data_IF_993160086327
#
_entry.id   IF_993160086327
#
_cell.length_a   1.000
_cell.length_b   1.000
_cell.length_c   1.000
_cell.angle_alpha   90.00
_cell.angle_beta   90.00
_cell.angle_gamma   90.00
#
_symmetry.space_group_name_H-M   'P 1'
#
loop_
_entity.id
_entity.type
_entity.pdbx_description
1 polymer ?
#
# COMPACT_ATOMS: atom_id res chain seq x y z
N UNK A 1 24.86 -2.89 -18.81
CA UNK A 1 25.70 -2.77 -18.46
C UNK A 1 25.04 -2.77 -16.87
N UNK A 2 25.72 -3.73 -15.91
CA UNK A 2 25.47 -3.89 -14.57
C UNK A 2 25.94 -2.90 -13.40
N UNK A 3 25.31 -2.41 -12.52
CA UNK A 3 25.65 -1.31 -11.34
C UNK A 3 25.10 -2.60 -10.15
N UNK A 4 26.67 -2.06 -9.31
CA UNK A 4 26.77 -2.92 -7.75
C UNK A 4 26.79 -1.56 -6.61
N UNK A 5 25.93 -1.67 -5.74
CA UNK A 5 26.26 -1.37 -4.79
C UNK A 5 25.87 -1.94 -3.74
N UNK A 6 26.46 -1.45 -2.17
CA UNK A 6 26.23 -2.52 -1.11
C UNK A 6 25.47 -1.36 -0.13
N UNK A 7 24.77 -1.22 0.13
CA UNK A 7 23.78 -0.50 1.32
C UNK A 7 23.60 -1.92 2.80
N UNK A 8 23.31 -1.23 3.63
CA UNK A 8 23.08 -1.75 4.62
C UNK A 8 22.44 -0.61 5.35
N UNK A 9 21.18 -1.00 5.94
CA UNK A 9 19.82 -0.30 6.90
C UNK A 9 19.74 -0.56 8.47
N UNK A 10 19.35 0.39 8.83
CA UNK A 10 19.03 -0.44 10.61
C UNK A 10 17.75 0.88 10.45
N UNK A 11 16.76 -0.28 10.77
CA UNK A 11 15.28 1.09 11.64
C UNK A 11 14.91 -0.15 12.60
N UNK A 12 14.98 1.44 13.90
CA UNK A 12 14.08 1.22 14.89
C UNK A 12 12.89 2.29 15.22
N UNK A 13 12.22 1.22 15.52
CA UNK A 13 10.48 2.13 16.10
C UNK A 13 10.19 1.45 16.71
N UNK A 14 9.64 2.88 17.89
CA UNK A 14 8.83 2.39 18.70
C UNK A 14 7.33 3.20 18.73
N UNK A 15 6.43 2.31 19.02
CA UNK A 15 5.20 2.96 18.95
C UNK A 15 4.41 2.24 20.28
N UNK A 16 3.97 3.70 20.88
CA UNK A 16 2.74 3.29 21.90
C UNK A 16 1.15 4.28 21.13
N UNK A 17 0.24 3.27 21.45
CA UNK A 17 -1.25 3.46 21.34
C UNK A 17 -1.92 3.45 22.95
N UNK A 18 -3.14 4.50 22.81
CA UNK A 18 -3.33 3.98 24.13
C UNK A 18 -4.65 4.60 24.18
N UNK A 19 -5.97 4.21 24.53
CA UNK A 19 -6.96 4.46 23.81
C UNK A 19 -8.61 4.18 25.41
N UNK A 20 -9.47 4.63 25.51
CA UNK A 20 -10.74 4.39 26.44
C UNK A 20 -11.89 4.51 25.26
N UNK A 21 -12.52 3.34 25.26
CA UNK A 21 -13.99 3.29 25.11
C UNK A 21 -14.90 2.85 25.63
N UNK A 22 -16.47 3.44 25.90
CA UNK A 22 -17.26 3.01 26.59
C UNK A 22 -18.19 3.48 26.01
N UNK A 23 -19.99 2.88 26.47
CA UNK A 23 -21.45 3.49 25.93
C UNK A 23 -21.44 4.76 27.03
N UNK A 24 -22.62 5.64 26.36
CA UNK A 24 -23.38 6.73 27.25
C UNK A 24 -24.40 6.46 26.73
N UNK A 25 -25.83 7.18 27.61
CA UNK A 25 -27.31 6.88 27.23
C UNK A 25 -27.29 8.37 26.81
N UNK A 26 -27.87 9.03 25.97
CA UNK A 26 -28.79 10.38 24.92
C UNK A 26 -29.62 10.07 24.73
N UNK A 27 -30.39 10.90 25.31
CA UNK A 27 -32.05 10.46 24.94
C UNK A 27 -33.08 9.82 24.36
N UNK A 28 -32.47 8.56 25.40
CA UNK A 28 -33.25 7.63 25.63
C UNK A 28 -32.87 6.45 24.99
N UNK A 29 -31.85 6.50 24.50
CA UNK A 29 -30.49 5.46 23.40
C UNK A 29 -29.34 5.69 24.01
N UNK A 30 -28.52 4.30 23.77
CA UNK A 30 -27.00 4.02 23.94
C UNK A 30 -26.54 4.52 23.10
N UNK A 31 -25.26 5.02 23.67
CA UNK A 31 -24.00 5.53 22.28
C UNK A 31 -23.06 5.42 22.21
N UNK A 32 -22.16 4.77 21.55
CA UNK A 32 -21.00 4.63 21.56
C UNK A 32 -19.82 6.04 22.02
N UNK A 33 -18.58 5.99 22.60
CA UNK A 33 -17.46 6.77 22.00
C UNK A 33 -16.03 6.32 22.71
N UNK A 34 -15.40 7.05 21.80
CA UNK A 34 -13.95 6.41 21.97
C UNK A 34 -12.76 7.85 21.78
N UNK A 35 -11.73 7.80 23.12
CA UNK A 35 -10.48 8.69 22.84
C UNK A 35 -9.58 8.23 22.82
N UNK A 36 -8.20 8.49 22.23
CA UNK A 36 -7.19 7.98 22.49
C UNK A 36 -5.90 8.96 22.34
N UNK A 37 -5.00 8.10 22.15
CA UNK A 37 -3.17 8.82 21.60
C UNK A 37 -2.48 7.98 21.51
N UNK A 38 -1.73 8.20 20.27
CA UNK A 38 -0.66 7.14 20.43
C UNK A 38 0.64 8.36 19.59
N UNK A 39 1.61 7.61 20.10
CA UNK A 39 3.17 7.95 19.79
C UNK A 39 3.69 7.19 18.83
N UNK A 40 4.42 7.62 18.16
CA UNK A 40 5.42 6.87 16.97
C UNK A 40 6.95 7.65 17.62
N UNK A 41 8.29 6.73 16.80
CA UNK A 41 9.27 7.08 17.03
C UNK A 41 9.79 6.07 16.12
N UNK A 42 10.48 6.49 14.77
CA UNK A 42 11.34 5.60 13.98
C UNK A 42 12.32 6.58 13.53
N UNK A 43 13.85 5.46 13.92
CA UNK A 43 14.98 6.47 13.39
C UNK A 43 15.64 5.18 12.56
N UNK A 44 15.81 5.88 11.48
CA UNK A 44 16.58 5.28 10.27
C UNK A 44 18.20 5.65 10.69
N UNK A 45 18.96 4.44 9.68
CA UNK A 45 20.56 4.31 9.69
C UNK A 45 20.82 3.88 8.59
N UNK A 46 21.08 4.61 7.56
CA UNK A 46 21.59 4.15 6.02
C UNK A 46 23.11 4.43 6.18
N UNK A 47 23.73 3.08 5.62
CA UNK A 47 25.38 3.35 5.37
C UNK A 47 25.55 2.85 3.78
N UNK A 48 26.47 3.39 3.05
CA UNK A 48 27.00 2.51 1.88
C UNK A 48 27.77 2.57 2.02
N UNK A 49 28.30 1.02 1.01
CA UNK A 49 29.92 1.04 0.44
C UNK A 49 29.79 0.97 -1.51
N UNK A 50 30.26 1.57 -1.80
CA UNK A 50 30.43 1.66 -2.86
C UNK A 50 31.71 1.16 -4.09
N UNK A 51 31.46 0.26 -5.20
CA UNK A 51 32.75 -0.50 -5.29
C UNK A 51 33.76 0.89 -6.13
N UNK A 52 34.94 0.46 -6.08
CA UNK A 52 36.02 1.22 -6.40
C UNK A 52 36.02 1.73 -7.92
N UNK A 53 36.57 2.81 -8.17
CA UNK A 53 36.33 3.27 -9.81
C UNK A 53 36.48 2.43 -10.93
N UNK A 54 37.54 1.40 -10.82
CA UNK A 54 37.24 0.67 -12.08
C UNK A 54 35.91 -0.32 -12.01
N UNK A 55 35.14 -0.83 -11.07
CA UNK A 55 33.64 -1.18 -11.69
C UNK A 55 32.33 -0.35 -11.49
N UNK A 56 32.73 0.52 -12.02
CA UNK A 56 31.11 1.58 -11.74
C UNK A 56 30.28 0.98 -12.67
N UNK A 57 30.60 0.27 -13.94
CA UNK A 57 29.68 -0.52 -14.75
C UNK A 57 30.21 -1.36 -15.71
N UNK A 58 30.09 -2.92 -15.26
CA UNK A 58 30.37 -4.23 -15.89
C UNK A 58 29.41 -4.50 -17.13
N UNK A 59 29.90 -4.96 -18.56
CA UNK A 59 29.00 -5.30 -19.54
C UNK A 59 28.86 -6.79 -19.19
N UNK A 60 27.33 -6.78 -18.57
CA UNK A 60 27.22 -8.31 -18.75
C UNK A 60 26.59 -9.12 -19.68
N UNK A 61 26.71 -8.17 -21.16
CA UNK A 61 25.98 -8.84 -22.30
C UNK A 61 24.50 -8.41 -22.63
N UNK A 62 23.65 -9.77 -22.96
CA UNK A 62 22.67 -9.85 -23.35
C UNK A 62 22.24 -10.35 -21.34
N UNK A 63 21.49 -9.29 -20.81
CA UNK A 63 20.94 -9.72 -19.42
C UNK A 63 19.97 -11.29 -19.41
N UNK A 64 19.20 -11.63 -20.18
CA UNK A 64 18.17 -12.53 -20.46
C UNK A 64 19.09 -14.01 -20.33
N UNK A 65 20.58 -13.73 -20.87
CA UNK A 65 21.34 -15.15 -20.91
C UNK A 65 22.28 -14.57 -19.60
N UNK A 66 22.51 -14.00 -18.79
CA UNK A 66 23.24 -13.42 -17.38
C UNK A 66 23.44 -14.34 -16.62
N UNK A 67 24.38 -14.99 -15.84
CA UNK A 67 24.13 -16.23 -14.40
C UNK A 67 24.03 -15.38 -13.30
N UNK A 68 23.71 -14.03 -13.73
CA UNK A 68 24.20 -13.76 -11.83
C UNK A 68 25.56 -13.21 -11.82
N UNK A 69 26.90 -13.85 -12.52
CA UNK A 69 28.14 -13.80 -12.08
C UNK A 69 28.54 -12.77 -12.20
N UNK A 70 28.99 -11.37 -11.43
CA UNK A 70 30.22 -10.93 -11.77
C UNK A 70 31.55 -10.75 -10.82
N UNK A 71 32.64 -10.48 -10.85
CA UNK A 71 33.52 -10.76 -9.85
C UNK A 71 33.26 -9.79 -8.82
N UNK A 72 33.64 -10.31 -7.55
CA UNK A 72 33.48 -9.18 -6.25
C UNK A 72 34.50 -8.05 -6.33
N UNK A 73 33.95 -6.76 -6.95
CA UNK A 73 34.70 -5.81 -6.80
C UNK A 73 35.53 -5.33 -5.38
N UNK A 74 36.25 -3.99 -5.79
CA UNK A 74 37.42 -4.26 -4.28
C UNK A 74 35.93 -2.32 -4.10
N UNK A 75 34.88 -2.87 -2.69
CA UNK A 75 34.46 -2.03 -1.45
C UNK A 75 35.06 -0.95 -1.05
N UNK A 76 34.51 0.59 -1.29
CA UNK A 76 34.99 1.67 -0.50
C UNK A 76 35.07 1.25 1.18
N UNK A 77 35.53 1.80 2.25
CA UNK A 77 34.49 1.64 3.63
C UNK A 77 33.52 1.94 3.85
N UNK A 78 32.42 1.97 4.68
CA UNK A 78 31.31 2.20 4.78
C UNK A 78 31.24 3.50 5.18
N UNK A 79 30.46 4.40 4.47
CA UNK A 79 30.29 5.59 5.27
C UNK A 79 28.97 5.72 4.88
N UNK A 80 28.40 6.55 5.93
CA UNK A 80 27.29 7.03 6.54
C UNK A 80 26.67 7.39 5.30
N UNK A 81 25.41 7.21 4.66
CA UNK A 81 24.12 7.43 3.57
C UNK A 81 23.11 8.16 3.85
N UNK A 82 22.22 8.15 4.71
CA UNK A 82 21.59 8.70 5.36
C UNK A 82 21.06 8.52 6.58
N UNK A 83 20.32 9.26 7.96
CA UNK A 83 19.81 9.21 8.62
C UNK A 83 18.57 10.05 9.14
N UNK A 84 17.74 9.21 9.68
CA UNK A 84 16.38 10.31 9.88
C UNK A 84 15.67 10.21 11.58
N UNK A 85 14.99 10.57 12.00
CA UNK A 85 14.73 10.28 13.20
C UNK A 85 12.78 11.20 13.04
N UNK A 86 12.15 10.02 12.38
CA UNK A 86 10.43 10.69 12.58
C UNK A 86 10.32 10.44 14.18
N UNK A 87 9.45 11.66 13.97
CA UNK A 87 8.30 11.38 14.96
C UNK A 87 6.68 11.67 14.73
N UNK A 88 5.68 10.87 15.27
CA UNK A 88 4.19 11.20 15.03
C UNK A 88 3.73 11.00 16.45
N UNK A 89 2.58 12.14 16.97
CA UNK A 89 2.11 11.80 18.22
C UNK A 89 0.63 12.51 17.33
N UNK A 90 -0.43 11.89 17.96
CA UNK A 90 -1.67 12.20 17.89
C UNK A 90 -2.95 11.80 19.10
N UNK A 91 -3.89 13.02 18.85
CA UNK A 91 -4.74 12.45 19.68
C UNK A 91 -6.12 12.12 19.12
N UNK A 92 -6.80 11.57 19.44
CA UNK A 92 -8.20 11.66 18.39
C UNK A 92 -9.21 11.26 19.23
N UNK A 93 -10.65 11.70 18.76
CA UNK A 93 -11.80 11.14 19.34
C UNK A 93 -12.88 10.98 18.16
N UNK A 94 -13.76 9.80 18.48
CA UNK A 94 -14.89 9.29 17.71
C UNK A 94 -16.26 9.02 18.32
N UNK A 95 -17.48 9.20 17.59
CA UNK A 95 -18.38 8.82 18.44
C UNK A 95 -19.23 8.54 17.59
N UNK A 96 -20.39 7.27 18.00
CA UNK A 96 -20.97 6.69 16.93
C UNK A 96 -22.47 7.02 17.72
N UNK A 97 -23.18 7.43 17.26
CA UNK A 97 -24.82 7.90 17.92
C UNK A 97 -25.85 7.46 17.33
N UNK A 98 -26.65 6.29 17.73
CA UNK A 98 -28.00 6.12 17.64
C UNK A 98 -29.21 6.60 17.43
N UNK A 99 -29.08 7.54 16.12
CA UNK A 99 -30.42 8.83 16.12
C UNK A 99 -31.68 7.56 16.16
N UNK A 100 -31.86 6.68 15.19
CA UNK A 100 -32.93 5.79 15.11
C UNK A 100 -32.44 4.17 15.50
N UNK A 101 -33.34 3.50 15.37
CA UNK A 101 -32.71 2.33 15.12
C UNK A 101 -32.17 1.38 14.08
N UNK A 102 -33.27 2.23 13.09
CA UNK A 102 -31.94 1.69 11.86
C UNK A 102 -31.02 2.71 11.01
N UNK A 103 -30.78 4.27 11.87
CA UNK A 103 -29.99 5.23 11.67
C UNK A 103 -29.16 5.13 13.17
N UNK A 104 -27.58 5.26 12.18
CA UNK A 104 -26.59 5.68 13.27
C UNK A 104 -25.28 6.77 12.45
N UNK A 105 -25.37 8.21 12.98
CA UNK A 105 -24.45 9.43 12.68
C UNK A 105 -23.06 9.00 13.48
N UNK A 106 -21.90 8.89 12.45
CA UNK A 106 -20.55 8.95 13.30
C UNK A 106 -19.59 10.14 13.02
N UNK A 107 -18.91 10.38 13.94
CA UNK A 107 -18.20 11.75 14.22
C UNK A 107 -16.97 11.29 14.55
N UNK A 108 -15.58 11.95 14.26
CA UNK A 108 -14.73 12.02 14.92
C UNK A 108 -13.76 13.04 14.17
N UNK A 109 -12.65 13.01 14.76
CA UNK A 109 -11.53 13.89 14.66
C UNK A 109 -10.34 13.32 15.31
N UNK A 110 -9.36 13.57 14.49
CA UNK A 110 -7.68 13.67 14.71
C UNK A 110 -7.04 14.63 14.90
N UNK A 111 -6.14 14.98 15.79
CA UNK A 111 -5.47 15.87 15.84
C UNK A 111 -3.81 14.98 15.43
N UNK A 112 -2.93 15.03 14.59
CA UNK A 112 -1.85 14.77 14.38
C UNK A 112 -0.54 15.49 14.01
N UNK A 113 0.23 15.42 14.94
CA UNK A 113 1.58 16.52 14.48
C UNK A 113 2.65 14.96 14.10
N UNK A 114 3.44 15.91 13.31
CA UNK A 114 4.82 15.09 12.86
C UNK A 114 5.89 15.82 12.37
N UNK A 115 6.82 15.43 13.23
CA UNK A 115 8.06 16.07 12.71
C UNK A 115 9.12 14.75 12.04
N UNK A 116 9.86 15.55 11.59
CA UNK A 116 10.88 14.67 10.67
C UNK A 116 12.38 15.29 11.24
N UNK A 117 13.32 14.36 10.84
CA UNK A 117 15.22 15.22 11.11
C UNK A 117 15.75 14.21 10.64
N UNK A 118 16.40 14.79 9.68
CA UNK A 118 16.98 14.27 8.13
C UNK A 118 18.43 14.90 7.76
N UNK A 119 19.17 13.81 8.12
CA UNK A 119 20.72 14.23 7.55
C UNK A 119 20.70 13.63 6.21
N UNK A 120 20.72 14.25 5.21
CA UNK A 120 20.74 14.07 3.47
C UNK A 120 21.98 13.12 3.24
N UNK A 121 21.66 12.39 2.26
CA UNK A 121 22.84 11.45 1.44
C UNK A 121 23.86 12.07 0.83
N UNK A 122 25.18 11.94 0.91
CA UNK A 122 26.28 12.68 0.84
C UNK A 122 26.69 14.29 1.56
N UNK A 123 25.42 14.71 2.38
CA UNK A 123 25.92 15.66 3.41
C UNK A 123 25.57 15.61 4.80
N UNK A 124 26.28 14.40 5.32
CA UNK A 124 25.93 14.07 6.95
C UNK A 124 25.91 15.04 8.23
N UNK A 125 26.70 16.18 7.64
CA UNK A 125 26.83 16.84 8.56
C UNK A 125 25.52 18.26 8.19
N UNK A 126 24.95 17.88 7.65
CA UNK A 126 23.50 19.24 7.04
C UNK A 126 22.08 18.48 8.14
N UNK A 127 21.62 19.43 8.80
CA UNK A 127 20.24 18.54 9.00
C UNK A 127 19.10 19.48 8.94
N UNK A 128 18.21 18.68 7.98
CA UNK A 128 17.01 19.33 7.90
C UNK A 128 15.67 18.89 8.77
N UNK A 129 14.78 19.98 9.10
CA UNK A 129 13.51 19.43 10.30
C UNK A 129 13.04 20.36 9.77
N UNK A 130 11.83 19.28 9.53
CA UNK A 130 10.12 20.00 9.17
C UNK A 130 9.43 19.38 10.22
N UNK A 131 8.08 20.42 10.72
CA UNK A 131 7.17 19.72 11.25
C UNK A 131 6.18 20.45 10.89
N UNK A 132 4.86 19.47 11.18
CA UNK A 132 3.93 19.89 10.54
C UNK A 132 2.72 18.83 11.24
N UNK A 133 1.54 19.71 11.54
CA UNK A 133 0.48 19.22 12.06
C UNK A 133 -1.04 19.89 11.41
N UNK A 134 -1.98 18.51 11.67
CA UNK A 134 -3.40 19.06 10.97
C UNK A 134 -4.40 17.90 12.19
N UNK A 135 -5.79 18.59 11.99
CA UNK A 135 -7.03 17.97 12.35
C UNK A 135 -7.53 17.32 11.12
N UNK A 136 -7.68 15.95 11.30
CA UNK A 136 -8.54 15.22 9.95
C UNK A 136 -9.98 15.04 11.05
N UNK A 137 -10.89 15.64 10.57
CA UNK A 137 -12.40 15.28 10.60
C UNK A 137 -12.34 14.51 9.65
N UNK A 138 -13.65 13.05 10.50
CA UNK A 138 -14.23 12.16 9.57
C UNK A 138 -16.03 12.12 10.16
N UNK A 139 -17.22 12.02 9.02
CA UNK A 139 -17.99 11.69 8.97
C UNK A 139 -18.66 11.01 8.45
N UNK A 140 -19.79 9.86 9.33
CA UNK A 140 -20.38 9.18 8.17
C UNK A 140 -21.64 8.62 8.91
N UNK A 141 -22.57 8.82 7.94
CA UNK A 141 -23.96 8.01 8.54
C UNK A 141 -24.30 6.72 8.17
N UNK A 142 -25.16 5.60 8.30
CA UNK A 142 -25.30 4.32 8.15
C UNK A 142 -26.61 4.64 8.76
N UNK A 143 -27.50 3.85 7.12
CA UNK A 143 -29.00 3.42 7.37
C UNK A 143 -28.90 1.51 7.35
N UNK A 144 -29.59 1.07 8.29
CA UNK A 144 -29.96 -0.18 8.24
C UNK A 144 -31.03 -0.32 7.64
N UNK A 145 -31.20 -0.71 6.29
CA UNK A 145 -32.25 -0.92 5.15
C UNK A 145 -32.68 -2.04 6.18
N UNK A 146 -32.71 -3.40 6.38
CA UNK A 146 -33.35 -4.54 6.93
C UNK A 146 -31.99 -4.84 8.13
N UNK A 147 -32.35 -6.25 8.72
CA UNK A 147 -30.96 -7.33 8.95
C UNK A 147 -29.41 -7.67 8.37
N UNK A 148 -30.34 -7.82 6.87
CA UNK A 148 -29.04 -7.98 5.97
C UNK A 148 -28.48 -6.88 5.09
N UNK A 149 -28.92 -5.54 5.08
CA UNK A 149 -28.75 -4.86 4.43
C UNK A 149 -28.39 -3.44 5.10
N UNK A 150 -27.13 -3.20 4.99
CA UNK A 150 -27.27 -1.17 5.01
C UNK A 150 -26.47 -0.88 4.23
N UNK A 151 -26.66 0.40 3.96
CA UNK A 151 -26.30 1.86 3.10
C UNK A 151 -25.49 2.77 4.00
N UNK A 152 -24.32 3.08 3.43
CA UNK A 152 -23.52 4.31 4.12
C UNK A 152 -23.18 5.51 3.32
N UNK A 153 -23.44 7.12 3.75
CA UNK A 153 -22.47 7.30 3.06
C UNK A 153 -21.37 8.29 4.45
N UNK A 154 -19.98 8.60 4.02
CA UNK A 154 -18.75 9.16 4.86
C UNK A 154 -17.89 10.01 4.28
N UNK A 155 -17.63 10.79 4.59
CA UNK A 155 -16.49 12.39 4.40
C UNK A 155 -15.70 11.68 5.28
N UNK A 156 -14.46 11.50 4.63
CA UNK A 156 -12.71 11.50 5.84
C UNK A 156 -11.66 12.89 5.13
N UNK A 157 -11.38 13.43 5.85
CA UNK A 157 -10.11 14.13 5.74
C UNK A 157 -9.01 13.16 5.61
N UNK A 158 -8.11 13.85 4.29
CA UNK A 158 -6.55 13.15 4.49
C UNK A 158 -5.31 14.28 4.65
N UNK A 159 -4.32 13.80 5.65
CA UNK A 159 -3.03 14.63 6.12
C UNK A 159 -2.24 13.32 6.05
N UNK A 160 -1.31 13.52 4.97
CA UNK A 160 -0.12 12.84 4.65
C UNK A 160 1.02 13.35 5.09
N UNK A 161 1.67 13.24 5.81
CA UNK A 161 3.48 13.86 5.53
C UNK A 161 4.44 13.33 4.27
N UNK A 162 5.18 14.33 3.89
CA UNK A 162 5.82 13.70 3.02
C UNK A 162 7.43 13.88 3.19
N UNK A 163 8.20 12.95 2.45
CA UNK A 163 9.50 13.36 2.47
C UNK A 163 10.06 13.83 1.38
N UNK A 164 9.20 14.22 -0.07
CA UNK A 164 10.07 15.03 -0.97
C UNK A 164 10.16 16.47 -0.66
N UNK A 165 11.71 16.48 -1.63
CA UNK A 165 12.06 18.20 -1.42
C UNK A 165 11.61 18.99 -3.14
N UNK A 166 11.63 19.85 -2.43
CA UNK A 166 11.49 20.98 -4.02
C UNK A 166 12.68 21.15 -4.45
N UNK A 167 13.32 21.82 -5.47
CA UNK A 167 14.27 22.57 -6.64
C UNK A 167 15.51 23.28 -5.09
N UNK A 168 14.46 23.77 -3.60
CA UNK A 168 15.15 24.58 -3.23
C UNK A 168 15.78 23.55 -2.12
N UNK A 169 15.15 22.32 -2.31
CA UNK A 169 15.85 21.60 -1.03
C UNK A 169 14.87 21.68 0.04
N UNK A 170 13.59 22.04 0.42
CA UNK A 170 12.89 22.35 1.22
C UNK A 170 11.74 20.78 1.05
N UNK A 171 11.34 20.22 2.07
CA UNK A 171 9.99 19.61 2.09
C UNK A 171 8.93 20.20 1.39
N UNK A 172 8.02 19.48 0.51
CA UNK A 172 7.13 19.85 0.55
C UNK A 172 5.51 19.86 1.45
N UNK A 173 4.60 20.12 1.33
CA UNK A 173 3.62 20.35 2.33
C UNK A 173 3.20 19.22 2.24
N UNK A 174 2.80 18.57 3.68
CA UNK A 174 1.91 17.18 3.42
C UNK A 174 1.20 17.44 2.12
N UNK A 175 0.18 16.11 1.88
CA UNK A 175 -0.73 15.98 0.90
C UNK A 175 -1.95 15.81 1.64
N UNK A 176 -2.55 16.55 1.52
CA UNK A 176 -3.94 16.83 2.00
C UNK A 176 -5.16 16.32 1.48
N UNK A 177 -6.31 16.81 1.42
CA UNK A 177 -7.22 16.25 0.93
C UNK A 177 -8.48 15.59 1.83
N UNK A 178 -9.71 15.61 0.64
CA UNK A 178 -11.32 14.75 1.34
C UNK A 178 -11.56 13.54 0.33
N UNK A 179 -12.02 12.75 1.15
CA UNK A 179 -12.38 11.54 0.38
C UNK A 179 -13.86 11.66 1.09
N UNK A 180 -14.90 11.09 -0.31
CA UNK A 180 -16.03 10.76 -0.13
C UNK A 180 -16.49 9.20 -0.55
N UNK A 181 -17.11 9.14 -0.18
CA UNK A 181 -17.80 7.80 -0.11
C UNK A 181 -19.06 7.14 0.13
N UNK A 182 -19.62 6.25 -0.92
CA UNK A 182 -21.16 6.05 -0.66
C UNK A 182 -20.90 4.79 -0.77
N UNK A 183 -21.84 3.90 -0.46
CA UNK A 183 -21.83 2.23 -0.53
C UNK A 183 -23.06 1.60 -0.23
N UNK A 184 -23.28 0.18 -0.19
CA UNK A 184 -24.45 -0.66 0.36
C UNK A 184 -23.59 -1.67 0.49
N UNK A 185 -23.84 -2.43 1.98
CA UNK A 185 -23.44 -3.54 2.47
C UNK A 185 -24.54 -5.08 2.23
N UNK A 186 -24.44 -5.87 1.99
CA UNK A 186 -25.32 -6.98 2.07
C UNK A 186 -24.72 -8.17 3.23
N UNK A 187 -25.00 -9.13 3.87
CA UNK A 187 -24.64 -9.84 4.35
C UNK A 187 -25.44 -11.33 4.03
N UNK A 188 -25.44 -12.53 3.91
CA UNK A 188 -26.06 -13.31 3.01
C UNK A 188 -25.89 -14.73 3.86
N UNK A 189 -26.64 -15.66 3.73
CA UNK A 189 -26.42 -17.02 4.46
C UNK A 189 -25.85 -16.81 6.14
N UNK A 190 -27.11 -15.87 6.77
CA UNK A 190 -27.00 -15.75 7.87
C UNK A 190 -25.36 -15.17 8.52
N UNK A 191 -25.00 -13.92 7.60
CA UNK A 191 -23.65 -13.52 7.75
C UNK A 191 -22.76 -14.42 7.50
N UNK A 192 -22.63 -15.26 7.11
CA UNK A 192 -21.46 -16.03 6.31
C UNK A 192 -21.04 -15.88 5.33
N UNK A 193 -21.48 -15.12 4.65
CA UNK A 193 -21.16 -14.10 3.57
C UNK A 193 -21.00 -12.59 3.27
N UNK A 194 -20.39 -11.68 2.98
CA UNK A 194 -20.47 -10.47 3.15
C UNK A 194 -20.31 -9.80 1.41
N UNK A 195 -21.04 -8.87 0.93
CA UNK A 195 -20.60 -7.93 0.17
C UNK A 195 -20.96 -6.81 0.14
N UNK A 196 -20.00 -6.40 -0.55
CA UNK A 196 -20.11 -4.57 -0.20
C UNK A 196 -19.83 -3.99 -1.58
N UNK A 197 -20.87 -3.01 -1.90
CA UNK A 197 -20.63 -2.26 -3.40
C UNK A 197 -20.42 -1.00 -2.73
N UNK A 198 -19.40 -0.09 -3.25
CA UNK A 198 -19.10 1.60 -3.11
C UNK A 198 -18.61 2.06 -4.34
N UNK A 199 -18.93 3.44 -4.25
CA UNK A 199 -18.82 4.34 -5.33
C UNK A 199 -17.73 5.59 -4.25
N UNK A 200 -16.75 6.10 -4.57
CA UNK A 200 -15.87 7.11 -3.93
C UNK A 200 -15.51 8.25 -4.97
N UNK A 201 -15.17 9.32 -4.62
CA UNK A 201 -14.38 10.02 -4.52
C UNK A 201 -13.38 10.84 -3.66
N UNK A 202 -11.86 11.13 -4.58
CA UNK A 202 -11.03 11.64 -3.57
C UNK A 202 -10.40 12.84 -4.13
N UNK A 203 -10.28 13.95 -3.12
CA UNK A 203 -9.54 15.07 -3.67
C UNK A 203 -7.90 15.74 -2.87
N UNK A 204 -7.08 15.36 -3.48
CA UNK A 204 -6.03 15.76 -2.89
C UNK A 204 -5.12 17.05 -3.71
N UNK A 205 -4.78 17.82 -2.53
CA UNK A 205 -3.75 18.78 -3.13
C UNK A 205 -2.07 18.12 -2.32
N UNK A 206 -1.56 18.90 -2.64
CA UNK A 206 0.09 18.81 -2.57
C UNK A 206 0.64 17.79 -2.82
N UNK A 207 -0.05 16.84 -3.96
CA UNK A 207 0.36 15.38 -4.57
C UNK A 207 1.92 15.83 -5.31
N UNK A 208 3.03 14.92 -4.53
CA UNK A 208 4.23 15.29 -5.33
C UNK A 208 4.56 14.59 -6.66
N UNK A 209 4.92 15.13 -7.52
CA UNK A 209 5.25 14.64 -8.80
C UNK A 209 6.79 14.60 -9.33
N UNK A 210 7.12 13.39 -9.60
CA UNK A 210 8.57 13.43 -9.62
C UNK A 210 8.91 14.61 -10.87
N UNK A 211 10.15 14.98 -10.84
CA UNK A 211 10.01 16.16 -12.02
C UNK A 211 11.26 15.40 -12.96
N UNK A 212 11.96 14.40 -12.63
CA UNK A 212 13.00 13.14 -13.04
C UNK A 212 14.27 14.52 -13.24
N UNK A 213 14.21 15.29 -12.39
CA UNK A 213 15.86 15.96 -12.15
C UNK A 213 15.85 15.90 -11.27
N UNK A 214 17.54 15.98 -10.52
CA UNK A 214 18.42 15.66 -9.55
C UNK A 214 18.70 16.90 -8.62
N UNK A 215 18.95 17.16 -7.52
CA UNK A 215 19.93 18.02 -6.95
C UNK A 215 21.35 17.59 -7.16
N UNK A 216 22.05 18.23 -6.70
CA UNK A 216 23.62 18.29 -7.07
C UNK A 216 24.11 17.00 -5.92
N UNK A 217 23.10 16.60 -4.92
CA UNK A 217 23.67 15.30 -3.66
C UNK A 217 22.92 13.58 -4.70
N UNK A 218 22.51 14.25 -5.89
CA UNK A 218 21.72 13.09 -6.46
C UNK A 218 20.43 12.72 -5.94
N UNK A 219 19.95 13.35 -4.91
CA UNK A 219 18.40 13.10 -5.07
C UNK A 219 17.39 13.58 -5.88
N UNK A 220 15.89 13.13 -6.24
CA UNK A 220 15.20 13.22 -6.88
C UNK A 220 14.43 15.34 -6.39
N UNK A 221 14.14 15.78 -7.19
CA UNK A 221 13.66 16.98 -7.12
C UNK A 221 12.20 16.53 -7.36
N UNK A 222 11.31 17.11 -6.56
CA UNK A 222 9.38 17.04 -6.81
C UNK A 222 9.32 18.45 -6.59
N UNK A 223 7.81 18.37 -7.38
CA UNK A 223 6.98 19.22 -7.28
C UNK A 223 6.13 19.13 -6.79
N UNK A 224 4.82 19.96 -6.18
CA UNK A 224 3.64 19.79 -5.84
C UNK A 224 2.33 20.00 -7.08
N UNK A 225 1.58 19.29 -6.62
CA UNK A 225 0.25 18.97 -7.88
C UNK A 225 -0.90 19.24 -6.51
N UNK A 226 -1.38 20.04 -7.29
CA UNK A 226 -3.06 20.68 -6.56
C UNK A 226 -4.39 19.97 -7.82
N UNK A 227 -5.38 19.83 -6.88
CA UNK A 227 -6.38 19.20 -7.59
C UNK A 227 -6.49 18.04 -8.45
N UNK A 228 -5.67 16.95 -7.61
CA UNK A 228 -5.39 15.11 -8.56
C UNK A 228 -6.81 15.32 -7.49
N UNK A 229 -7.96 14.46 -8.60
CA UNK A 229 -8.91 13.77 -8.36
C UNK A 229 -8.95 12.15 -8.73
N UNK A 230 -9.40 11.50 -8.02
CA UNK A 230 -9.50 10.01 -8.12
C UNK A 230 -10.66 9.98 -7.60
N UNK A 231 -11.39 9.10 -8.72
CA UNK A 231 -12.84 8.79 -8.29
C UNK A 231 -12.94 6.85 -9.04
N UNK A 232 -13.52 6.43 -8.59
CA UNK A 232 -14.07 4.77 -8.82
C UNK A 232 -15.32 4.38 -8.25
N UNK A 233 -14.96 2.88 -8.14
CA UNK A 233 -16.03 1.93 -8.14
C UNK A 233 -15.56 0.81 -7.67
N UNK A 234 -15.69 0.29 -6.00
CA UNK A 234 -15.02 -0.97 -5.28
C UNK A 234 -16.40 -2.16 -5.31
N UNK A 235 -16.15 -3.67 -5.52
CA UNK A 235 -16.98 -4.37 -4.95
C UNK A 235 -16.24 -5.51 -3.90
N UNK A 236 -16.67 -5.98 -3.53
CA UNK A 236 -15.78 -6.90 -2.67
C UNK A 236 -16.69 -8.12 -2.26
N UNK A 237 -16.23 -9.53 -2.11
CA UNK A 237 -17.08 -10.37 -1.38
C UNK A 237 -15.96 -11.01 -0.60
N UNK A 238 -16.21 -11.34 0.39
CA UNK A 238 -15.61 -12.31 1.41
C UNK A 238 -16.77 -13.29 2.20
N UNK A 239 -16.36 -14.24 2.71
CA UNK A 239 -17.02 -15.50 3.41
C UNK A 239 -17.17 -17.12 2.48
N UNK A 240 -18.27 -17.48 2.87
CA UNK A 240 -18.21 -19.07 3.14
C UNK A 240 -19.32 -19.02 2.02
N UNK A 241 -19.54 -20.00 0.98
CA UNK A 241 -20.79 -20.01 0.40
C UNK A 241 -21.49 -21.18 1.09
N UNK A 242 -20.31 -22.21 1.43
CA UNK A 242 -20.78 -23.54 1.71
C UNK A 242 -20.03 -23.69 3.81
N UNK A 243 -20.17 -24.75 4.04
CA UNK A 243 -19.54 -25.08 5.27
C UNK A 243 -17.92 -25.56 4.61
N UNK A 244 -17.62 -25.97 3.81
CA UNK A 244 -16.33 -26.36 3.38
C UNK A 244 -15.95 -25.16 2.25
N UNK A 245 -16.75 -24.24 1.46
CA UNK A 245 -15.85 -23.51 0.20
C UNK A 245 -16.08 -22.15 0.74
N UNK A 246 -15.28 -21.46 1.27
CA UNK A 246 -14.52 -20.21 1.04
C UNK A 246 -14.26 -19.08 0.01
N UNK A 247 -14.40 -17.95 -0.10
CA UNK A 247 -14.20 -17.85 -1.43
C UNK A 247 -14.44 -15.77 -1.05
N UNK A 248 -12.88 -14.97 -1.24
CA UNK A 248 -12.92 -14.13 -1.41
C UNK A 248 -12.77 -13.36 -2.68
N UNK A 249 -13.17 -12.15 -3.31
CA UNK A 249 -13.32 -11.43 -4.21
C UNK A 249 -13.19 -9.91 -4.13
N UNK A 250 -12.36 -9.45 -4.92
CA UNK A 250 -12.32 -7.65 -4.79
C UNK A 250 -11.86 -7.26 -6.34
N UNK A 251 -12.82 -6.50 -6.86
CA UNK A 251 -12.86 -5.74 -7.68
C UNK A 251 -12.67 -4.31 -7.82
N UNK A 252 -11.70 -3.32 -8.32
CA UNK A 252 -12.06 -1.69 -7.83
C UNK A 252 -11.60 -1.12 -9.68
N UNK A 253 -12.16 -0.52 -9.99
CA UNK A 253 -12.36 0.63 -11.02
C UNK A 253 -12.14 1.68 -10.71
N UNK A 254 -10.79 2.81 -11.05
CA UNK A 254 -10.99 4.08 -10.97
C UNK A 254 -10.50 5.23 -11.93
N UNK A 255 -10.25 6.39 -12.26
CA UNK A 255 -9.63 7.11 -12.82
C UNK A 255 -9.12 8.38 -11.73
N UNK A 256 -7.73 8.64 -11.98
CA UNK A 256 -6.64 9.63 -11.45
C UNK A 256 -6.36 10.78 -12.40
N UNK A 257 -6.82 12.19 -12.27
CA UNK A 257 -6.26 13.12 -12.87
C UNK A 257 -6.02 14.31 -12.52
N UNK A 258 -5.28 15.10 -12.94
CA UNK A 258 -4.84 16.28 -12.61
C UNK A 258 -5.79 17.35 -12.55
N UNK A 259 -6.00 18.73 -12.36
CA UNK A 259 -6.87 19.68 -12.93
C UNK A 259 -7.15 19.98 -14.33
N UNK A 260 -6.19 19.56 -15.06
CA UNK A 260 -5.94 19.52 -16.55
C UNK A 260 -7.21 18.70 -17.14
N UNK A 261 -7.06 17.80 -16.75
CA UNK A 261 -7.63 16.21 -16.85
C UNK A 261 -6.20 15.02 -17.77
N UNK A 262 -5.24 15.64 -16.88
CA UNK A 262 -4.04 14.40 -17.55
C UNK A 262 -3.86 13.58 -16.74
N UNK A 263 -4.11 12.20 -17.08
CA UNK A 263 -3.75 10.85 -15.95
C UNK A 263 -2.54 10.99 -15.05
N UNK A 264 -2.68 11.12 -14.03
CA UNK A 264 -1.19 10.74 -12.85
C UNK A 264 -1.37 9.37 -12.38
N UNK A 265 0.13 9.36 -12.11
CA UNK A 265 0.15 8.33 -11.12
C UNK A 265 -0.18 6.75 -12.31
N UNK A 266 -0.11 6.68 -13.67
CA UNK A 266 -0.33 5.97 -14.62
C UNK A 266 0.86 4.81 -14.38
N UNK A 267 1.93 4.36 -13.40
CA UNK A 267 2.70 3.19 -13.08
C UNK A 267 1.50 2.65 -12.44
N UNK A 268 0.11 2.54 -11.92
CA UNK A 268 -0.89 2.18 -11.21
C UNK A 268 -1.57 1.74 -12.01
N UNK A 269 -2.09 0.60 -11.86
CA UNK A 269 -3.29 0.03 -11.89
C UNK A 269 -4.76 0.37 -11.83
N UNK A 270 -5.37 0.95 -13.37
CA UNK A 270 -7.09 1.23 -13.03
C UNK A 270 -8.04 0.88 -12.65
N UNK A 271 -7.74 -0.50 -13.20
CA UNK A 271 -8.42 -1.95 -12.79
C UNK A 271 -7.89 -2.57 -12.22
N UNK A 272 -8.43 -3.63 -11.83
CA UNK A 272 -7.97 -4.90 -10.28
C UNK A 272 -8.56 -5.55 -9.88
N UNK A 273 -8.73 -6.89 -10.03
CA UNK A 273 -9.06 -7.89 -10.27
C UNK A 273 -8.81 -8.88 -9.05
N UNK A 274 -9.36 -9.55 -8.11
CA UNK A 274 -8.30 -10.20 -7.42
C UNK A 274 -9.55 -11.34 -6.56
N UNK A 275 -9.38 -12.82 -7.20
CA UNK A 275 -9.88 -13.87 -6.20
C UNK A 275 -9.20 -14.64 -5.44
N UNK A 276 -9.95 -15.38 -4.76
CA UNK A 276 -9.00 -16.56 -3.85
C UNK A 276 -10.01 -16.86 -3.72
N UNK A 277 -10.15 -18.65 -3.51
CA UNK A 277 -11.23 -19.20 -2.79
C UNK A 277 -10.29 -20.83 -2.46
N UNK A 278 -11.03 -21.26 -1.13
CA UNK A 278 -10.36 -22.18 -0.81
C UNK A 278 -11.65 -23.45 -0.75
N UNK A 279 -11.55 -24.85 -0.24
CA UNK A 279 -12.54 -26.11 -0.34
C UNK A 279 -11.93 -26.97 0.02
N UNK A 280 -12.42 -27.33 1.27
CA UNK A 280 -11.89 -28.59 2.61
C UNK A 280 -12.97 -29.85 1.96
N UNK A 281 -12.04 -30.89 1.23
CA UNK A 281 -12.46 -31.92 0.47
C UNK A 281 -13.85 -33.17 1.50
N UNK A 282 -14.90 -32.75 1.58
CA UNK A 282 -15.77 -33.37 2.55
C UNK A 282 -15.60 -35.19 2.41
N UNK A 283 -15.18 -35.42 1.50
CA UNK A 283 -14.69 -37.32 1.53
C UNK A 283 -13.45 -37.12 2.41
N UNK A 284 -12.47 -35.72 2.39
CA UNK A 284 -11.05 -36.33 3.15
C UNK A 284 -10.45 -34.65 3.51
N UNK A 285 -11.37 -35.08 4.83
CA UNK A 285 -11.31 -33.43 5.42
C UNK A 285 -9.94 -32.82 6.07
N UNK A 286 -8.81 -33.64 6.04
CA UNK A 286 -7.70 -33.15 6.07
C UNK A 286 -6.82 -32.42 5.06
N UNK A 287 -7.87 -32.64 3.76
CA UNK A 287 -6.93 -32.27 2.26
C UNK A 287 -7.73 -30.82 2.44
N UNK A 288 -7.45 -29.66 1.97
CA UNK A 288 -7.89 -28.20 1.49
C UNK A 288 -7.19 -28.15 0.27
N UNK A 289 -8.01 -27.72 -1.11
CA UNK A 289 -7.14 -27.16 -1.89
C UNK A 289 -7.86 -25.86 -2.33
N UNK A 290 -6.79 -24.96 -3.09
CA UNK A 290 -7.72 -23.88 -3.22
C UNK A 290 -6.73 -22.76 -4.32
N UNK A 291 -6.82 -21.75 -4.95
CA UNK A 291 -5.97 -20.75 -5.79
C UNK A 291 -7.25 -19.64 -5.69
N UNK A 292 -6.08 -18.89 -6.50
CA UNK A 292 -6.36 -17.41 -7.08
C UNK A 292 -5.98 -16.87 -8.13
N UNK A 293 -6.83 -16.20 -8.33
CA UNK A 293 -6.32 -15.38 -9.49
C UNK A 293 -6.12 -13.74 -9.52
N UNK A 294 -4.86 -13.08 -9.80
CA UNK A 294 -4.81 -11.75 -9.40
C UNK A 294 -4.81 -10.99 -11.16
N UNK A 295 -5.34 -10.08 -11.50
CA UNK A 295 -5.99 -9.45 -13.04
C UNK A 295 -5.20 -8.36 -12.60
N UNK A 296 -5.26 -7.46 -13.30
CA UNK A 296 -4.64 -5.27 -13.52
C UNK A 296 -4.69 -5.36 -15.11
N UNK A 297 -5.23 -4.37 -15.38
CA UNK A 297 -5.21 -3.64 -16.77
C UNK A 297 -3.50 -3.54 -16.39
N UNK A 298 -3.32 -2.44 -17.77
CA UNK A 298 -2.05 -2.48 -18.71
C UNK A 298 -1.67 -0.96 -17.68
N UNK A 299 -0.29 -0.43 -17.25
CA UNK A 299 0.22 0.29 -16.63
C UNK A 299 1.18 1.10 -17.50
N UNK A 300 1.82 2.00 -17.11
CA UNK A 300 2.65 3.10 -18.04
C UNK A 300 3.61 4.12 -17.28
N UNK A 301 4.59 4.05 -17.73
CA UNK A 301 5.40 5.51 -17.46
C UNK A 301 6.23 6.20 -18.35
N UNK A 302 6.16 7.76 -18.59
CA UNK A 302 6.81 7.99 -19.65
C UNK A 302 8.27 8.55 -19.26
N UNK A 303 9.41 8.20 -19.53
CA UNK A 303 10.47 8.15 -19.38
C UNK A 303 11.34 9.18 -20.23
N UNK A 304 12.08 10.04 -19.62
CA UNK A 304 13.15 10.95 -20.17
C UNK A 304 14.93 10.80 -20.16
N UNK A 305 15.17 10.92 -20.94
CA UNK A 305 16.75 11.06 -21.39
C UNK A 305 17.34 9.84 -21.48
N UNK A 306 16.46 9.05 -22.21
CA UNK A 306 16.99 7.87 -23.40
C UNK A 306 17.74 8.26 -24.41
N UNK A 307 18.33 7.42 -25.09
CA UNK A 307 18.97 7.79 -26.64
C UNK A 307 18.07 8.19 -27.51
N UNK A 308 16.83 7.74 -27.59
CA UNK A 308 15.53 8.45 -28.53
C UNK A 308 14.62 9.48 -27.62
N UNK A 309 14.87 10.45 -26.77
CA UNK A 309 14.81 11.05 -26.13
C UNK A 309 13.33 10.70 -25.12
N UNK A 310 12.19 11.37 -25.09
CA UNK A 310 11.80 10.55 -24.37
C UNK A 310 10.47 9.45 -25.15
N UNK A 311 10.69 8.27 -24.44
CA UNK A 311 10.21 6.90 -24.15
C UNK A 311 8.99 6.61 -23.15
N UNK A 312 8.36 5.84 -23.63
CA UNK A 312 7.60 5.01 -22.55
C UNK A 312 7.52 3.94 -22.26
N UNK A 313 7.51 3.53 -20.98
CA UNK A 313 8.13 1.86 -20.83
C UNK A 313 6.38 1.66 -19.94
N UNK A 314 5.95 0.13 -20.81
CA UNK A 314 4.54 -0.06 -20.52
C UNK A 314 4.50 -1.60 -20.32
N UNK A 315 3.72 -1.94 -18.81
CA UNK A 315 3.34 -3.61 -19.02
C UNK A 315 1.67 -3.21 -19.19
N UNK A 316 1.27 -4.47 -20.45
CA UNK A 316 0.28 -4.63 -21.00
C UNK A 316 -0.63 -5.33 -19.41
N UNK A 317 -1.89 -5.48 -19.76
CA UNK A 317 -2.72 -6.35 -19.05
C UNK A 317 -2.18 -7.61 -18.65
N UNK A 318 -2.23 -8.42 -17.18
CA UNK A 318 -1.96 -9.21 -17.44
C UNK A 318 -2.63 -10.33 -16.18
N UNK A 319 -2.69 -11.46 -16.02
CA UNK A 319 -3.34 -12.04 -14.98
C UNK A 319 -2.08 -12.89 -14.68
N UNK A 320 -2.37 -13.25 -12.47
CA UNK A 320 -1.37 -14.52 -12.55
C UNK A 320 -2.13 -15.49 -11.50
N UNK A 321 -2.43 -16.86 -12.34
CA UNK A 321 -3.15 -17.78 -11.55
C UNK A 321 -2.11 -18.25 -9.99
N UNK A 322 -2.33 -18.70 -9.37
CA UNK A 322 -1.48 -19.78 -8.05
C UNK A 322 -2.72 -20.28 -7.68
N UNK A 323 -2.03 -21.17 -6.93
CA UNK A 323 -2.69 -22.80 -6.74
C UNK A 323 -2.00 -23.25 -5.17
N UNK A 324 -3.03 -23.52 -4.21
CA UNK A 324 -2.31 -24.40 -3.16
C UNK A 324 -3.67 -25.53 -2.73
N UNK A 325 -2.32 -26.59 -2.15
CA UNK A 325 -3.16 -27.39 -1.96
C UNK A 325 -2.42 -27.91 0.07
N UNK A 326 -3.18 -27.88 1.02
CA UNK A 326 -2.77 -28.07 2.31
C UNK A 326 -3.20 -29.26 3.03
N UNK A 327 -2.70 -30.11 3.23
CA UNK A 327 -2.82 -31.15 3.97
C UNK A 327 -2.64 -31.52 5.78
N UNK A 328 -3.05 -31.76 6.37
CA UNK A 328 -3.69 -31.98 7.72
C UNK A 328 -3.03 -32.99 8.04
N UNK A 329 -1.72 -33.83 8.27
CA UNK A 329 -1.03 -35.22 8.55
C UNK A 329 -1.57 -35.89 9.90
N UNK A 330 -1.73 -35.01 11.12
CA UNK A 330 -1.95 -34.88 12.84
C UNK A 330 -2.57 -33.95 12.64
N UNK A 331 -3.25 -33.53 14.10
CA UNK A 331 -3.87 -32.73 14.77
C UNK A 331 -2.66 -31.85 14.96
N UNK A 332 -1.38 -31.95 14.99
CA UNK A 332 -0.41 -30.64 14.98
C UNK A 332 0.54 -30.92 13.79
N UNK A 333 0.43 -31.54 12.75
CA UNK A 333 1.22 -31.44 11.57
C UNK A 333 0.57 -31.12 10.59
N UNK A 334 0.79 -30.35 9.86
CA UNK A 334 0.24 -29.91 8.36
C UNK A 334 1.65 -29.96 7.01
N UNK A 335 1.30 -30.16 5.96
CA UNK A 335 2.20 -29.84 4.92
C UNK A 335 1.07 -28.76 4.04
N UNK A 336 2.31 -28.40 3.34
CA UNK A 336 1.24 -27.10 2.15
C UNK A 336 2.29 -26.92 0.88
N UNK A 337 1.74 -27.57 0.20
CA UNK A 337 2.15 -27.26 -1.15
C UNK A 337 1.44 -25.63 -2.16
N UNK A 338 2.39 -24.89 -2.50
CA UNK A 338 1.83 -23.83 -3.29
C UNK A 338 2.51 -24.03 -4.58
N UNK A 339 1.78 -23.33 -5.60
CA UNK A 339 2.35 -23.25 -7.08
C UNK A 339 2.40 -21.66 -7.85
N UNK A 340 2.84 -20.76 -7.24
CA UNK A 340 2.54 -19.21 -7.82
C UNK A 340 2.85 -19.57 -9.45
N UNK A 341 2.12 -18.43 -9.84
CA UNK A 341 2.35 -18.39 -11.42
C UNK A 341 2.22 -19.24 -12.26
N UNK A 342 1.33 -19.70 -12.38
CA UNK A 342 1.16 -21.43 -12.76
C UNK A 342 1.35 -21.68 -14.69
N UNK A 343 0.80 -20.20 -15.19
CA UNK A 343 1.29 -20.17 -16.56
C UNK A 343 2.68 -19.64 -16.82
N UNK A 344 3.10 -19.25 -16.16
CA UNK A 344 4.44 -18.82 -16.60
C UNK A 344 4.78 -17.72 -16.94
N UNK A 345 3.76 -16.82 -16.57
CA UNK A 345 3.70 -15.41 -17.38
C UNK A 345 4.66 -14.49 -17.16
N UNK A 346 5.56 -14.16 -18.52
CA UNK A 346 6.36 -12.95 -18.12
C UNK A 346 6.00 -11.80 -18.17
N UNK A 347 5.98 -11.00 -16.54
CA UNK A 347 5.54 -9.65 -16.91
C UNK A 347 6.73 -8.66 -15.87
N UNK A 348 6.07 -7.12 -16.20
CA UNK A 348 6.99 -6.13 -15.07
C UNK A 348 6.05 -6.15 -13.76
N UNK A 349 6.86 -6.23 -12.38
CA UNK A 349 6.18 -5.83 -11.43
C UNK A 349 6.04 -4.68 -11.06
N UNK A 350 6.84 -3.95 -11.62
CA UNK A 350 7.26 -2.89 -11.85
C UNK A 350 7.95 -1.68 -12.63
N UNK A 351 7.03 -0.79 -12.79
CA UNK A 351 7.39 0.00 -14.28
C UNK A 351 7.01 1.62 -13.45
N UNK A 352 8.53 1.99 -13.87
CA UNK A 352 9.08 3.66 -13.68
C UNK A 352 10.21 3.94 -14.14
N UNK A 353 11.37 4.25 -13.69
CA UNK A 353 12.60 4.84 -14.33
C UNK A 353 13.82 3.92 -14.23
N UNK A 354 13.17 2.49 -14.00
CA UNK A 354 13.56 1.47 -14.09
C UNK A 354 12.31 -0.01 -14.08
N UNK A 355 12.04 -0.88 -14.79
CA UNK A 355 11.12 -2.11 -14.75
C UNK A 355 11.97 -3.26 -14.21
N UNK A 356 11.31 -3.95 -13.17
CA UNK A 356 11.35 -5.17 -12.23
C UNK A 356 10.93 -6.00 -13.11
N UNK A 357 11.39 -6.96 -13.09
CA UNK A 357 10.55 -8.82 -13.36
C UNK A 357 9.72 -9.50 -12.92
N UNK A 358 8.64 -9.49 -12.70
CA UNK A 358 7.83 -10.69 -11.50
C UNK A 358 8.66 -11.85 -11.74
N UNK A 359 8.16 -12.28 -10.83
CA UNK A 359 8.51 -14.20 -10.19
C UNK A 359 8.23 -15.02 -11.40
N UNK A 360 9.17 -15.79 -12.08
CA UNK A 360 8.27 -16.96 -12.93
C UNK A 360 7.37 -18.19 -12.15
N UNK A 361 7.19 -18.57 -12.97
CA UNK A 361 6.45 -20.18 -12.29
C UNK A 361 7.09 -20.62 -10.91
N UNK A 362 6.94 -20.50 -10.09
CA UNK A 362 7.73 -21.38 -8.94
C UNK A 362 6.82 -22.03 -7.71
N UNK A 363 7.10 -22.98 -7.45
CA UNK A 363 6.62 -24.30 -6.57
C UNK A 363 7.17 -23.91 -5.44
N UNK A 364 6.82 -24.37 -3.89
CA UNK A 364 7.14 -24.44 -2.78
C UNK A 364 6.32 -24.56 -1.93
N UNK A 365 7.02 -25.85 -0.81
CA UNK A 365 6.22 -26.63 -0.28
C UNK A 365 7.09 -26.34 1.35
N UNK A 366 5.68 -26.00 2.19
CA UNK A 366 6.32 -26.09 3.75
C UNK A 366 4.96 -26.87 4.72
N UNK A 367 6.11 -27.38 6.12
CA UNK A 367 5.79 -27.63 7.05
C UNK A 367 5.42 -27.14 8.07
N UNK A 368 4.36 -27.58 8.81
CA UNK A 368 3.90 -26.45 10.30
C UNK A 368 3.64 -27.46 11.31
N UNK A 369 4.38 -27.06 12.26
CA UNK A 369 3.83 -28.41 13.74
C UNK A 369 3.68 -27.28 14.68
N UNK A 370 2.40 -27.32 15.40
CA UNK A 370 2.40 -26.51 16.71
C UNK A 370 2.47 -27.90 17.75
N UNK A 371 3.04 -26.67 18.62
CA UNK A 371 3.28 -27.42 19.97
C UNK A 371 2.20 -27.45 21.21
#
# INVERSE_FOLDING_TARGET
>A
MGYGGWNRGERKQDAVDAFLRGGFDLFGRQHEMMFGGSFSRQRNHYDNSMPDAVYGMVDVGNFKNWNGNIADPQWTPWKLYSKDDIRQSSAYSSARFSLADPLHLILGARYTQYNIRYNPAGSPNTRLESTKDDVTPYAGLVYDINEDWSTYVSYTSIFQPQDKRDVSGRYLDPTTGKSYEAGVKADWFNTRLTTSLAIFRIEQDNVASNTYTYMPSGESIYESLDGVVSKGVEFELNGALTDNWQLTFGATRYIAEDKNGNAVSSDQPRTTMKLFTRYQLPMLPELTVGGGVNWQNKVWTDVEGGPAGRSRAEQGSYGLVNLFSRYQVTKNFAVQANVNNLFDKEYYDYVGSYVVYGAPLNVSVSASYDF
#
